data_IF_312778804091
#
_entry.id   IF_312778804091
#
_cell.length_a   1.000
_cell.length_b   1.000
_cell.length_c   1.000
_cell.angle_alpha   90.00
_cell.angle_beta   90.00
_cell.angle_gamma   90.00
#
_symmetry.space_group_name_H-M   'P 1'
#
loop_
_entity.id
_entity.type
_entity.pdbx_description
1 polymer ?
#
# COMPACT_ATOMS: atom_id res chain seq x y z
N UNK A 1 8.35 -9.86 3.97
CA UNK A 1 7.25 -10.74 3.88
C UNK A 1 6.18 -10.57 4.66
N UNK A 2 4.91 -10.16 3.92
CA UNK A 2 3.47 -9.97 4.51
C UNK A 2 3.13 -11.42 5.15
N UNK A 3 2.64 -11.39 6.39
CA UNK A 3 1.55 -12.57 6.86
C UNK A 3 0.63 -11.92 7.22
N UNK A 4 -0.58 -13.08 6.33
CA UNK A 4 -1.88 -12.81 6.97
C UNK A 4 -2.58 -13.30 7.79
N UNK A 5 -2.59 -13.09 9.20
CA UNK A 5 -3.50 -13.59 10.46
C UNK A 5 -4.39 -12.86 11.05
N UNK A 6 -5.77 -13.30 11.08
CA UNK A 6 -7.13 -12.87 11.45
C UNK A 6 -7.01 -12.09 12.89
N UNK A 7 -5.93 -13.15 13.76
CA UNK A 7 -5.87 -12.80 15.03
C UNK A 7 -4.37 -11.13 15.78
N UNK A 8 -4.36 -11.28 14.40
CA UNK A 8 -2.76 -10.29 14.77
C UNK A 8 -3.48 -9.05 14.97
N UNK A 9 -2.97 -8.02 15.46
CA UNK A 9 -3.41 -6.58 16.59
C UNK A 9 -2.48 -5.55 15.08
N UNK A 10 -3.40 -5.65 13.92
CA UNK A 10 -2.51 -4.68 12.53
C UNK A 10 -3.40 -3.85 12.02
N UNK A 11 -3.37 -3.03 11.46
CA UNK A 11 -4.02 -2.38 10.59
C UNK A 11 -3.58 -2.96 9.67
N UNK A 12 -4.80 -3.62 8.24
CA UNK A 12 -4.54 -3.62 7.04
C UNK A 12 -4.90 -2.52 6.46
N UNK A 13 -4.05 -2.24 5.23
CA UNK A 13 -4.46 -1.43 4.09
C UNK A 13 -4.26 -1.66 3.17
N UNK A 14 -5.65 -1.83 2.49
CA UNK A 14 -5.70 -2.34 0.51
C UNK A 14 -5.82 -0.59 0.20
N UNK A 15 -4.64 0.02 -1.09
CA UNK A 15 -5.26 1.07 -1.29
C UNK A 15 -4.97 0.51 -2.93
N UNK A 16 -5.87 1.01 -3.69
CA UNK A 16 -6.46 0.83 -5.00
C UNK A 16 -6.05 2.22 -5.65
N UNK A 17 -5.36 1.99 -6.60
CA UNK A 17 -5.11 3.37 -7.89
C UNK A 17 -5.35 2.53 -9.30
N UNK A 18 -6.81 3.71 -9.82
CA UNK A 18 -6.95 3.79 -10.97
C UNK A 18 -6.33 4.20 -12.02
N UNK A 19 -5.38 3.75 -13.26
CA UNK A 19 -4.75 4.70 -13.73
C UNK A 19 -4.55 4.23 -15.29
N UNK A 20 -4.46 5.14 -16.46
CA UNK A 20 -4.24 4.62 -17.39
C UNK A 20 -3.12 3.46 -17.97
N UNK A 21 -3.46 2.46 -18.63
CA UNK A 21 -2.59 1.39 -18.91
C UNK A 21 -1.14 1.70 -19.44
N UNK A 22 -1.16 2.82 -19.90
CA UNK A 22 0.52 3.30 -20.47
C UNK A 22 0.68 3.78 -19.59
N UNK A 23 0.44 4.01 -18.01
CA UNK A 23 1.09 4.73 -16.84
C UNK A 23 0.96 3.61 -15.95
N UNK A 24 0.67 2.41 -15.97
CA UNK A 24 0.65 1.60 -14.93
C UNK A 24 1.89 1.58 -14.11
N UNK A 25 3.23 0.82 -15.28
CA UNK A 25 3.94 0.74 -14.75
C UNK A 25 4.85 1.79 -13.70
N UNK A 26 5.32 2.81 -14.99
CA UNK A 26 5.74 4.29 -14.23
C UNK A 26 5.22 4.33 -12.61
N UNK A 27 3.59 4.22 -12.24
CA UNK A 27 3.09 4.26 -11.10
C UNK A 27 3.67 3.44 -10.04
N UNK A 28 4.02 1.94 -10.75
CA UNK A 28 4.47 0.96 -10.02
C UNK A 28 5.35 0.69 -8.91
N UNK A 29 6.16 1.46 -10.63
CA UNK A 29 7.86 1.79 -9.99
C UNK A 29 7.96 2.94 -8.97
N UNK A 30 7.22 3.97 -8.67
CA UNK A 30 6.91 4.99 -8.44
C UNK A 30 6.86 4.73 -6.88
N UNK A 31 5.64 3.71 -6.96
CA UNK A 31 5.28 3.12 -5.10
C UNK A 31 6.27 2.46 -4.62
N UNK A 32 6.67 1.63 -5.49
CA UNK A 32 8.13 0.45 -5.37
C UNK A 32 9.20 1.48 -4.76
N UNK A 33 9.74 2.44 -4.82
CA UNK A 33 11.01 3.48 -4.76
C UNK A 33 10.22 4.16 -3.60
N UNK A 34 9.28 4.43 -3.59
CA UNK A 34 8.42 4.96 -2.44
C UNK A 34 8.56 4.42 -1.03
N UNK A 35 8.68 3.27 -1.25
CA UNK A 35 8.08 2.48 -0.12
C UNK A 35 9.56 2.24 0.70
N UNK A 36 10.17 1.90 -0.49
CA UNK A 36 12.20 1.46 -0.37
C UNK A 36 12.55 2.29 0.34
N UNK A 37 12.75 3.55 -0.27
CA UNK A 37 13.41 4.76 0.42
C UNK A 37 12.87 5.28 1.42
N UNK A 38 11.32 5.52 1.68
CA UNK A 38 10.90 6.08 2.67
C UNK A 38 9.80 5.42 3.39
N UNK A 39 9.00 4.77 3.44
CA UNK A 39 7.79 4.19 3.82
C UNK A 39 7.95 3.29 5.06
N UNK A 40 9.19 2.15 4.51
CA UNK A 40 9.33 0.87 4.79
C UNK A 40 9.98 1.72 6.73
N UNK A 41 10.87 3.23 6.50
CA UNK A 41 11.28 3.60 7.25
C UNK A 41 11.24 4.03 8.42
N UNK A 42 9.20 4.16 8.57
CA UNK A 42 8.35 5.32 9.06
C UNK A 42 7.80 4.34 10.21
N UNK A 43 7.41 5.06 11.37
CA UNK A 43 7.14 4.45 12.52
C UNK A 43 6.00 3.48 12.34
N UNK A 44 5.72 2.45 12.64
CA UNK A 44 4.81 1.31 12.79
C UNK A 44 4.57 0.78 11.38
N UNK A 45 5.24 1.15 10.02
CA UNK A 45 5.16 0.42 9.09
C UNK A 45 5.54 -1.10 9.34
N UNK A 46 5.25 -2.00 8.56
CA UNK A 46 5.33 -3.24 8.82
C UNK A 46 5.68 -4.16 7.78
N UNK A 47 4.64 -3.65 6.61
CA UNK A 47 4.95 -4.47 4.92
C UNK A 47 3.77 -3.69 4.04
N UNK A 48 4.83 -3.75 3.00
CA UNK A 48 3.81 -3.13 1.64
C UNK A 48 4.01 -4.67 0.21
N UNK A 49 3.16 -4.78 -0.19
CA UNK A 49 2.80 -5.78 -0.89
C UNK A 49 2.07 -4.65 -2.53
N UNK A 50 3.26 -4.21 -3.40
CA UNK A 50 2.15 -3.67 -4.84
C UNK A 50 2.29 -4.67 -5.60
N UNK A 51 1.14 -4.66 -6.38
CA UNK A 51 0.52 -5.55 -7.39
C UNK A 51 -0.09 -4.73 -8.66
N UNK A 52 0.62 -5.22 -9.59
CA UNK A 52 -0.21 -4.66 -10.98
C UNK A 52 -1.42 -5.63 -11.67
N UNK A 53 -2.69 -4.96 -11.95
CA UNK A 53 -3.73 -5.57 -12.34
C UNK A 53 -3.44 -6.27 -13.71
N UNK A 54 -3.86 -7.75 -14.05
CA UNK A 54 -3.38 -8.09 -15.11
C UNK A 54 -3.96 -7.53 -16.43
N UNK A 55 -5.17 -7.45 -16.26
CA UNK A 55 -6.02 -5.72 -17.47
C UNK A 55 -5.01 -4.42 -17.77
N UNK A 56 -4.02 -4.08 -16.95
CA UNK A 56 -3.51 -3.13 -16.78
C UNK A 56 -4.05 -1.62 -16.22
N UNK A 57 -5.50 -1.45 -16.02
CA UNK A 57 -5.95 -0.71 -15.09
C UNK A 57 -5.97 -0.23 -13.86
N UNK A 58 -5.47 -1.23 -12.79
CA UNK A 58 -4.90 -0.50 -11.20
C UNK A 58 -3.36 -1.02 -10.66
N UNK A 59 -3.53 -0.56 -9.59
CA UNK A 59 -2.37 -0.69 -8.88
C UNK A 59 -2.80 -0.85 -7.60
N UNK A 60 -2.64 -2.23 -6.83
CA UNK A 60 -3.22 -2.03 -5.46
C UNK A 60 -1.74 -2.05 -4.85
N UNK A 61 -1.83 -1.66 -3.40
CA UNK A 61 -1.06 -1.82 -2.51
C UNK A 61 -1.41 -2.53 -1.04
N UNK A 62 -1.17 -3.50 -0.94
CA UNK A 62 -1.58 -4.26 0.18
C UNK A 62 -0.39 -3.64 1.17
N UNK A 63 -1.17 -3.61 2.47
CA UNK A 63 0.28 -2.79 3.41
C UNK A 63 -0.47 -3.08 4.75
N UNK A 64 0.66 -3.65 5.64
CA UNK A 64 0.18 -3.59 7.28
C UNK A 64 0.80 -2.69 7.88
N UNK A 65 0.36 -1.83 9.07
CA UNK A 65 0.70 -1.32 9.54
C UNK A 65 0.52 -1.35 11.37
N UNK A 66 1.20 -0.90 11.99
CA UNK A 66 1.21 -1.23 13.27
C UNK A 66 -0.17 -0.79 13.57
N UNK A 67 -0.20 0.45 13.50
CA UNK A 67 -1.93 0.96 13.55
C UNK A 67 -2.26 1.81 12.88
N UNK A 68 -3.72 2.65 12.93
CA UNK A 68 -4.54 3.33 12.19
C UNK A 68 -3.68 4.91 12.37
N UNK A 69 -3.35 5.14 13.62
CA UNK A 69 -3.02 6.52 13.89
C UNK A 69 -0.96 6.44 13.13
N UNK A 70 -0.40 5.71 12.99
CA UNK A 70 0.58 5.36 12.32
C UNK A 70 1.09 5.99 11.16
N UNK A 71 -0.62 4.97 10.44
CA UNK A 71 -1.21 5.31 8.28
C UNK A 71 -1.37 6.89 8.76
N UNK A 72 -1.99 6.84 9.41
CA UNK A 72 -2.41 8.43 9.09
C UNK A 72 -1.70 9.50 9.17
N UNK A 73 -0.26 9.55 10.31
CA UNK A 73 0.33 10.04 10.45
C UNK A 73 1.55 10.18 8.97
N UNK A 74 1.60 9.18 7.96
CA UNK A 74 1.96 9.66 6.98
C UNK A 74 1.44 10.65 6.27
N UNK A 75 0.48 11.27 5.74
CA UNK A 75 0.05 12.45 5.35
C UNK A 75 0.67 13.92 5.53
N UNK A 76 1.13 14.31 7.10
CA UNK A 76 2.19 14.90 7.59
C UNK A 76 3.39 14.90 7.56
N UNK A 77 4.00 13.13 6.89
CA UNK A 77 5.33 13.67 7.16
C UNK A 77 5.78 14.01 5.42
N UNK A 78 6.82 15.47 5.93
CA UNK A 78 7.73 15.90 4.85
C UNK A 78 7.96 14.86 3.76
N UNK A 79 8.64 13.63 4.20
CA UNK A 79 9.30 13.28 2.86
C UNK A 79 8.48 11.89 2.49
N UNK A 80 7.57 11.76 2.89
CA UNK A 80 6.00 10.83 2.16
C UNK A 80 5.79 11.76 1.17
N UNK A 81 5.14 12.97 1.61
CA UNK A 81 4.47 14.11 0.79
C UNK A 81 5.09 14.14 -0.83
N UNK A 82 5.56 14.47 -0.99
CA UNK A 82 6.53 14.50 -2.46
C UNK A 82 5.94 13.09 -3.07
N UNK A 83 6.27 11.85 -3.28
CA UNK A 83 6.32 10.65 -3.13
C UNK A 83 4.25 10.52 -3.49
N UNK A 84 3.68 10.52 -2.24
CA UNK A 84 2.03 11.19 -2.67
C UNK A 84 1.29 11.66 -3.69
N UNK A 85 2.43 13.10 -3.89
CA UNK A 85 1.82 13.59 -4.87
C UNK A 85 2.06 13.34 -5.99
N UNK A 86 3.52 12.83 -6.24
CA UNK A 86 3.61 12.30 -7.33
C UNK A 86 2.92 11.15 -7.89
N UNK A 87 2.46 9.80 -7.02
CA UNK A 87 1.22 9.34 -7.33
C UNK A 87 0.22 9.77 -8.05
N UNK A 88 -0.56 11.00 -6.89
CA UNK A 88 -2.04 11.61 -7.70
C UNK A 88 -1.90 12.19 -8.86
N UNK A 89 -0.67 12.51 -9.34
CA UNK A 89 -0.49 12.99 -10.41
C UNK A 89 -1.06 11.96 -11.63
N UNK A 90 -0.70 10.93 -11.27
CA UNK A 90 -0.83 9.97 -12.08
C UNK A 90 -1.69 8.96 -12.14
N UNK A 91 -2.57 8.97 -10.94
CA UNK A 91 -3.65 7.86 -10.67
C UNK A 91 -4.47 8.64 -9.65
N UNK A 92 -6.00 8.25 -9.76
CA UNK A 92 -7.04 8.58 -8.40
C UNK A 92 -6.72 7.21 -7.73
N UNK A 93 -6.91 7.33 -6.26
CA UNK A 93 -7.26 5.93 -5.67
C UNK A 93 -7.83 6.18 -4.50
N UNK A 94 -7.83 4.85 -4.06
CA UNK A 94 -8.59 5.02 -2.77
C UNK A 94 -8.00 4.25 -2.09
N UNK A 95 -7.97 4.76 -0.73
CA UNK A 95 -7.85 3.91 1.01
C UNK A 95 -8.39 2.98 1.63
N UNK A 96 -8.26 1.68 1.57
CA UNK A 96 -9.34 1.11 2.53
C UNK A 96 -9.07 0.55 3.50
N UNK A 97 -9.39 1.23 4.67
CA UNK A 97 -8.22 0.34 5.83
C UNK A 97 -9.34 -1.06 5.96
N UNK A 98 -9.10 -2.36 6.20
CA UNK A 98 -9.74 -3.10 5.95
C UNK A 98 -8.97 -3.78 8.10
N UNK A 99 -10.21 -5.08 7.50
CA UNK A 99 -9.47 -6.46 9.17
C UNK A 99 -9.75 -7.34 8.54
N UNK A 100 -8.88 -8.47 8.81
CA UNK A 100 -8.88 -9.77 8.07
C UNK A 100 -9.91 -10.76 9.16
N UNK A 101 -10.69 -10.82 8.75
CA UNK A 101 -11.61 -11.67 9.24
C UNK A 101 -11.09 -13.41 9.06
N UNK A 102 -10.59 -13.77 8.17
CA UNK A 102 -10.07 -15.22 8.64
C UNK A 102 -8.68 -15.31 7.20
N UNK A 103 -8.08 -16.21 7.44
CA UNK A 103 -6.98 -16.37 6.85
C UNK A 103 -6.85 -18.26 6.64
N UNK A 104 -6.93 -18.79 5.09
CA UNK A 104 -7.26 -20.09 5.28
C UNK A 104 -5.91 -20.53 4.29
N UNK A 105 -4.91 -21.75 4.15
CA UNK A 105 -4.06 -21.99 3.83
C UNK A 105 -4.39 -23.49 3.35
N UNK A 106 -3.91 -24.34 2.33
CA UNK A 106 -3.89 -25.22 2.13
C UNK A 106 -3.17 -26.08 3.29
N UNK A 107 -3.22 -27.39 3.06
CA UNK A 107 -2.68 -28.83 4.46
C UNK A 107 -1.44 -28.87 4.13
N UNK A 108 -1.01 -28.68 2.71
CA UNK A 108 0.11 -28.57 2.12
C UNK A 108 1.18 -28.06 2.46
#
# INVERSE_FOLDING_TARGET
MATIEKNRKLMTLVNIFTVSPDKQTELADLLVRATDETMRHLPGFISASIHKSVDGAKVINYAQWRSQADFAALKDNPQARPHMQAAAALASFEPIVCEVVDSITTDK
#
